data_IF_094799554976
#
_entry.id   IF_094799554976
#
_cell.length_a   1.000
_cell.length_b   1.000
_cell.length_c   1.000
_cell.angle_alpha   90.00
_cell.angle_beta   90.00
_cell.angle_gamma   90.00
#
_symmetry.space_group_name_H-M   'P 1'
#
loop_
_entity.id
_entity.type
_entity.pdbx_description
1 polymer ?
#
# COMPACT_ATOMS: atom_id res chain seq x y z
N UNK A 1 16.35 12.85 -11.52
CA UNK A 1 16.29 12.54 -13.10
C UNK A 1 14.53 11.35 -12.76
N UNK A 2 13.62 11.84 -13.40
CA UNK A 2 13.03 10.68 -12.95
C UNK A 2 12.92 9.68 -14.40
N UNK A 3 13.22 8.10 -14.38
CA UNK A 3 13.82 7.01 -14.65
C UNK A 3 12.37 7.06 -15.67
N UNK A 4 12.75 6.47 -16.55
CA UNK A 4 11.61 6.55 -17.95
C UNK A 4 10.55 5.42 -17.22
N UNK A 5 10.97 4.26 -16.42
CA UNK A 5 10.07 3.71 -16.03
C UNK A 5 9.08 4.55 -14.53
N UNK A 6 9.03 5.44 -14.00
CA UNK A 6 8.95 6.44 -13.21
C UNK A 6 7.94 6.77 -13.98
N UNK A 7 8.26 7.54 -15.15
CA UNK A 7 7.25 8.31 -15.74
C UNK A 7 6.34 7.47 -16.09
N UNK A 8 6.27 6.51 -17.24
CA UNK A 8 5.14 5.22 -17.41
C UNK A 8 4.39 4.84 -16.41
N UNK A 9 4.60 4.48 -15.39
CA UNK A 9 4.40 3.88 -14.10
C UNK A 9 3.40 5.36 -13.65
N UNK A 10 3.80 6.78 -13.22
CA UNK A 10 2.86 7.62 -13.15
C UNK A 10 1.95 8.22 -13.95
N UNK A 11 1.90 7.79 -15.32
CA UNK A 11 1.15 7.62 -16.49
C UNK A 11 -0.01 6.62 -16.41
N UNK A 12 0.12 5.47 -16.03
CA UNK A 12 -0.43 4.21 -15.90
C UNK A 12 -1.23 4.60 -14.43
N UNK A 13 -0.72 4.74 -13.41
CA UNK A 13 -1.83 5.32 -12.11
C UNK A 13 -2.75 6.71 -12.54
N UNK A 14 -2.01 7.63 -13.70
CA UNK A 14 -3.07 8.72 -13.96
C UNK A 14 -4.73 7.92 -14.63
N UNK A 15 -4.21 7.28 -16.10
CA UNK A 15 -5.13 6.88 -16.44
C UNK A 15 -6.42 5.73 -15.55
N UNK A 16 -5.57 5.24 -14.33
CA UNK A 16 -6.55 4.25 -13.87
C UNK A 16 -7.50 5.13 -12.88
N UNK A 17 -6.74 6.27 -12.69
CA UNK A 17 -7.25 7.54 -11.42
C UNK A 17 -8.66 7.95 -12.34
N UNK A 18 -8.79 8.44 -13.67
CA UNK A 18 -9.57 8.90 -14.57
C UNK A 18 -10.68 7.47 -15.14
N UNK A 19 -10.37 6.31 -15.05
CA UNK A 19 -11.31 5.43 -14.80
C UNK A 19 -12.32 5.45 -13.73
N UNK A 20 -12.36 6.25 -12.98
CA UNK A 20 -13.13 6.31 -11.37
C UNK A 20 -12.47 4.97 -10.30
N UNK A 21 -10.84 5.26 -9.91
CA UNK A 21 -10.14 4.79 -8.72
C UNK A 21 -10.69 5.04 -7.69
N UNK A 22 -11.22 4.35 -7.06
CA UNK A 22 -12.75 4.77 -5.40
C UNK A 22 -11.08 4.63 -4.41
N UNK A 23 -9.72 4.35 -4.82
CA UNK A 23 -8.62 4.23 -3.73
C UNK A 23 -8.22 5.82 -4.33
N UNK A 24 -7.93 5.83 -5.43
CA UNK A 24 -7.74 7.51 -5.61
C UNK A 24 -8.42 8.09 -4.80
N UNK A 25 -9.84 7.85 -4.17
CA UNK A 25 -10.42 9.04 -3.99
C UNK A 25 -10.48 9.00 -2.20
N UNK A 26 -10.39 7.52 -1.79
CA UNK A 26 -10.17 7.42 -0.48
C UNK A 26 -9.20 8.00 -0.14
N UNK A 27 -7.65 7.42 -0.70
CA UNK A 27 -6.33 8.23 0.16
C UNK A 27 -6.64 9.20 0.46
N UNK A 28 -6.49 10.28 0.13
CA UNK A 28 -6.01 11.64 0.65
C UNK A 28 -6.93 11.69 1.35
N UNK A 29 -8.60 10.93 2.20
CA UNK A 29 -9.10 11.77 3.02
C UNK A 29 -8.44 11.21 4.16
N UNK A 30 -7.53 9.98 4.58
CA UNK A 30 -7.06 9.56 6.08
C UNK A 30 -5.47 9.88 6.09
N UNK A 31 -5.28 10.56 7.08
CA UNK A 31 -3.77 10.86 7.54
C UNK A 31 -3.52 9.14 7.88
N UNK A 32 -2.70 8.82 6.83
CA UNK A 32 -2.55 7.41 6.65
C UNK A 32 -1.13 7.15 7.87
N UNK A 33 -0.47 8.03 8.13
CA UNK A 33 0.97 8.66 8.69
C UNK A 33 0.36 8.47 10.17
N UNK A 34 -0.88 9.16 10.49
CA UNK A 34 -1.26 8.68 12.06
C UNK A 34 -1.17 7.33 12.56
N UNK A 35 -1.62 6.44 11.48
CA UNK A 35 -1.27 5.20 12.35
C UNK A 35 0.06 4.80 12.67
N UNK A 36 1.22 5.49 11.88
CA UNK A 36 2.70 4.78 12.19
C UNK A 36 3.08 4.87 13.78
N UNK A 37 3.06 5.82 14.33
CA UNK A 37 3.26 5.82 15.94
C UNK A 37 2.24 5.05 16.84
N UNK A 38 1.20 4.37 16.13
CA UNK A 38 0.22 3.63 17.51
C UNK A 38 0.82 2.35 17.17
N UNK A 39 1.27 2.16 15.47
CA UNK A 39 1.95 0.26 15.71
C UNK A 39 3.04 0.33 15.55
N UNK A 40 3.85 1.38 14.87
CA UNK A 40 5.84 0.85 15.55
C UNK A 40 6.33 0.35 16.70
N UNK A 41 5.40 0.08 17.47
CA UNK A 41 5.96 -0.28 18.90
C UNK A 41 5.08 -2.15 18.66
N UNK A 42 4.72 -2.38 17.61
CA UNK A 42 4.28 -3.79 17.97
C UNK A 42 5.35 -4.58 17.55
N UNK A 43 6.45 -4.40 16.90
CA UNK A 43 7.60 -4.80 16.59
C UNK A 43 8.72 -4.38 16.81
N UNK A 44 9.71 -6.07 17.60
CA UNK A 44 11.12 -5.09 17.61
C UNK A 44 11.63 -6.03 16.93
N UNK A 45 11.80 -5.92 15.75
CA UNK A 45 12.86 -6.51 15.09
C UNK A 45 13.38 -5.77 14.63
N UNK A 46 14.02 -4.51 14.54
CA UNK A 46 15.37 -3.31 13.84
C UNK A 46 16.82 -3.62 14.76
N UNK A 47 16.60 -4.58 15.82
CA UNK A 47 18.01 -4.97 16.13
C UNK A 47 18.69 -5.65 15.50
N UNK A 48 20.01 -5.78 15.62
CA UNK A 48 21.22 -6.50 15.04
C UNK A 48 20.75 -8.25 15.25
N UNK A 49 19.89 -8.83 16.28
CA UNK A 49 19.13 -9.62 15.87
C UNK A 49 18.18 -10.38 15.80
N UNK A 50 17.37 -9.18 15.25
CA UNK A 50 16.00 -9.02 14.32
C UNK A 50 16.25 -10.08 12.83
N UNK A 51 14.63 -10.73 12.94
CA UNK A 51 14.57 -11.49 11.73
C UNK A 51 14.40 -10.35 10.42
N UNK A 52 13.74 -11.09 9.57
CA UNK A 52 13.23 -10.27 8.34
C UNK A 52 12.46 -8.95 8.83
N UNK A 53 13.21 -7.66 7.76
CA UNK A 53 12.61 -6.54 8.05
C UNK A 53 10.89 -6.14 8.02
N UNK A 54 10.42 -5.90 8.90
CA UNK A 54 8.86 -5.97 8.40
C UNK A 54 8.58 -4.94 7.40
N UNK A 55 7.59 -5.21 7.04
CA UNK A 55 7.00 -4.10 5.44
C UNK A 55 6.25 -3.17 6.51
N UNK A 56 6.58 -2.04 5.96
CA UNK A 56 5.97 -0.71 6.61
C UNK A 56 4.62 -0.46 7.21
N UNK A 57 4.62 0.07 8.46
CA UNK A 57 3.56 -0.14 9.30
C UNK A 57 2.03 0.59 8.23
N UNK A 58 2.56 1.51 7.57
CA UNK A 58 1.48 2.31 7.10
C UNK A 58 0.98 1.06 5.91
N UNK A 59 1.92 1.04 4.92
CA UNK A 59 1.60 -0.04 3.90
C UNK A 59 0.53 -1.94 4.46
N UNK A 60 0.84 -1.89 5.73
CA UNK A 60 0.15 -3.22 6.50
C UNK A 60 -1.03 -2.28 6.90
N UNK A 61 -1.54 -1.57 7.59
CA UNK A 61 -2.34 -1.08 7.56
C UNK A 61 -3.31 -0.74 6.18
N UNK A 62 -2.84 -0.38 5.27
CA UNK A 62 -3.57 -0.52 4.22
C UNK A 62 -3.94 -1.65 3.46
N UNK A 63 -3.17 -2.77 3.75
CA UNK A 63 -3.63 -4.47 3.06
C UNK A 63 -4.20 -4.71 4.23
N UNK A 64 -4.28 -4.24 5.25
CA UNK A 64 -5.62 -5.07 6.07
C UNK A 64 -6.90 -4.00 5.58
N UNK A 65 -6.81 -2.98 5.52
CA UNK A 65 -8.08 -2.62 4.94
C UNK A 65 -8.61 -2.31 3.53
N UNK A 66 -7.55 -3.31 2.00
CA UNK A 66 -7.77 -3.82 1.34
C UNK A 66 -8.86 -5.22 1.56
N UNK A 67 -8.14 -5.93 2.16
CA UNK A 67 -8.55 -7.26 2.91
C UNK A 67 -9.65 -6.79 2.80
N UNK A 68 -10.18 -5.91 4.34
CA UNK A 68 -11.80 -6.12 4.75
C UNK A 68 -12.74 -5.17 3.53
N UNK A 69 -12.36 -4.42 2.89
CA UNK A 69 -12.93 -3.44 1.42
C UNK A 69 -13.73 -4.61 0.44
N UNK A 70 -12.20 -5.39 0.76
CA UNK A 70 -12.94 -5.87 -0.94
C UNK A 70 -13.27 -7.93 -0.78
N UNK A 71 -12.55 -8.39 0.64
CA UNK A 71 -13.12 -9.50 0.91
C UNK A 71 -12.37 -11.04 0.54
N UNK A 72 -10.76 -10.28 0.90
CA UNK A 72 -10.35 -11.05 0.45
C UNK A 72 -9.44 -12.12 1.46
N UNK A 73 -8.69 -13.06 1.37
CA UNK A 73 -7.76 -13.86 1.80
C UNK A 73 -6.39 -13.38 2.18
N UNK A 74 -5.54 -13.80 2.47
CA UNK A 74 -4.11 -13.23 2.89
C UNK A 74 -3.68 -13.30 1.19
N UNK A 75 -3.72 -14.72 0.86
CA UNK A 75 -2.67 -15.13 -0.69
C UNK A 75 -3.99 -14.25 -1.78
N UNK A 76 -4.80 -14.00 -1.59
CA UNK A 76 -5.77 -13.34 -2.68
C UNK A 76 -5.29 -11.89 -2.47
N UNK A 77 -5.26 -11.13 -1.67
CA UNK A 77 -4.49 -9.87 -1.48
C UNK A 77 -3.02 -9.99 -1.87
N UNK A 78 -2.25 -10.99 -1.49
CA UNK A 78 -0.83 -10.52 -2.39
C UNK A 78 -0.91 -10.48 -3.99
N UNK A 79 -1.66 -11.83 -4.17
CA UNK A 79 -1.92 -12.02 -5.99
C UNK A 79 -2.77 -10.06 -6.26
N UNK A 80 -3.64 -9.55 -5.93
CA UNK A 80 -4.39 -8.61 -6.19
C UNK A 80 -3.16 -6.84 -6.07
N UNK A 81 -2.74 -7.15 -4.75
CA UNK A 81 -1.42 -6.42 -4.63
C UNK A 81 -0.49 -6.52 -5.41
N UNK A 82 0.03 -7.40 -5.89
CA UNK A 82 0.88 -7.52 -7.27
C UNK A 82 -0.05 -7.20 -8.77
N UNK A 83 -0.88 -8.10 -8.97
CA UNK A 83 -1.84 -7.24 -10.28
C UNK A 83 -2.13 -5.98 -10.62
N UNK A 84 -2.96 -5.50 -9.25
CA UNK A 84 -3.89 -4.55 -9.81
C UNK A 84 -3.58 -3.20 -9.50
N UNK A 85 -2.91 -2.47 -10.73
CA UNK A 85 -2.57 -0.99 -10.84
C UNK A 85 -3.16 -0.15 -9.31
N UNK A 86 -4.58 0.02 -9.33
CA UNK A 86 -4.85 0.82 -8.40
C UNK A 86 -4.49 0.69 -6.99
N UNK A 87 -4.39 -1.08 -6.71
CA UNK A 87 -3.78 -1.60 -5.23
C UNK A 87 -2.32 -0.98 -5.09
N UNK A 88 -1.43 -1.15 -6.23
CA UNK A 88 -0.04 -0.61 -6.18
C UNK A 88 -0.27 0.65 -6.13
N UNK A 89 -1.03 1.73 -6.31
CA UNK A 89 -0.79 3.07 -6.81
C UNK A 89 -1.52 3.23 -4.86
N UNK A 90 -2.32 2.63 -4.50
CA UNK A 90 -2.62 2.98 -2.62
C UNK A 90 -1.76 2.86 -1.80
N UNK A 91 -0.80 1.59 -2.41
CA UNK A 91 0.11 0.87 -1.44
C UNK A 91 1.18 1.74 -1.17
N UNK A 92 1.32 2.66 -2.37
CA UNK A 92 2.14 3.70 -2.45
C UNK A 92 4.51 2.50 -3.68
#
# INVERSE_FOLDING_TARGET
MDTFKAYMLRKAYKEVQKLGDRLAKIEPLIDWEAFRPLIQGLYDNRSERGGRPNVDEVVMVKMLMLQQWYGLSDPELERQAADRLSFRRFLG
#
